data_IF_451673024111
#
_entry.id   IF_451673024111
#
_cell.length_a   1.000
_cell.length_b   1.000
_cell.length_c   1.000
_cell.angle_alpha   90.00
_cell.angle_beta   90.00
_cell.angle_gamma   90.00
#
_symmetry.space_group_name_H-M   'P 1'
#
loop_
_entity.id
_entity.type
_entity.pdbx_description
1 polymer ?
#
# COMPACT_ATOMS: atom_id res chain seq x y z
N UNK A 1 0.36 -8.69 -7.88
CA UNK A 1 0.65 -7.24 -7.37
C UNK A 1 1.95 -7.05 -7.92
N UNK A 2 2.22 -5.76 -8.20
CA UNK A 2 3.37 -5.32 -8.37
C UNK A 2 3.56 -3.87 -8.47
N UNK A 3 4.91 -3.50 -7.87
CA UNK A 3 5.12 -2.08 -7.63
C UNK A 3 4.49 -0.97 -8.46
N UNK A 4 3.84 0.40 -8.02
CA UNK A 4 3.04 0.77 -8.83
C UNK A 4 1.37 0.62 -9.00
N UNK A 5 0.91 -0.57 -8.81
CA UNK A 5 -0.53 -1.30 -8.52
C UNK A 5 -1.35 -0.22 -7.40
N UNK A 6 -2.33 -0.20 -8.11
CA UNK A 6 -3.42 0.11 -6.62
C UNK A 6 -4.12 -0.86 -5.67
N UNK A 7 -3.52 -0.84 -4.44
CA UNK A 7 -4.21 -1.61 -3.14
C UNK A 7 -5.17 -0.85 -2.61
N UNK A 8 -5.38 -2.06 -2.54
CA UNK A 8 -6.92 -1.51 -0.81
C UNK A 8 -6.10 -2.37 0.54
N UNK A 9 -6.57 -1.40 1.34
CA UNK A 9 -5.62 -1.78 3.06
C UNK A 9 -6.71 -0.64 4.12
N UNK A 10 -7.02 -1.54 4.81
CA UNK A 10 -8.41 -1.01 6.01
C UNK A 10 -9.52 0.10 4.94
N UNK A 11 -9.66 -0.08 3.96
CA UNK A 11 -10.87 0.52 3.19
C UNK A 11 -10.26 1.54 2.54
N UNK A 12 -9.24 2.15 2.59
CA UNK A 12 -8.43 3.33 2.02
C UNK A 12 -7.65 2.57 0.63
N UNK A 13 -7.49 3.53 -0.37
CA UNK A 13 -6.50 2.59 -1.76
C UNK A 13 -5.68 3.90 -1.53
N UNK A 14 -4.42 3.05 -1.58
CA UNK A 14 -3.16 3.16 -1.69
C UNK A 14 -2.06 2.61 -3.18
N UNK A 15 -0.91 3.20 -3.44
CA UNK A 15 -0.04 3.00 -4.37
C UNK A 15 0.58 2.35 -4.12
N UNK A 16 0.98 0.58 -4.44
CA UNK A 16 2.21 0.43 -3.85
C UNK A 16 3.22 1.34 -4.39
N UNK A 17 4.31 1.14 -3.73
CA UNK A 17 5.76 1.56 -4.20
C UNK A 17 7.22 0.68 -3.56
N UNK A 18 6.55 -0.14 -2.58
CA UNK A 18 7.78 -0.96 -2.25
C UNK A 18 7.12 -2.37 -1.83
N UNK A 19 7.90 -3.61 -2.48
CA UNK A 19 7.63 -4.80 -1.84
C UNK A 19 9.16 -5.39 -0.80
N UNK A 20 9.24 -5.36 0.01
CA UNK A 20 10.27 -5.79 1.24
C UNK A 20 10.23 -7.05 0.80
N UNK A 21 11.55 -7.79 1.41
CA UNK A 21 11.68 -9.41 1.20
C UNK A 21 11.29 -9.98 2.42
N UNK A 22 10.82 -9.46 3.40
CA UNK A 22 10.22 -9.94 4.83
C UNK A 22 9.00 -10.06 4.92
N UNK A 23 8.26 -9.68 3.35
CA UNK A 23 6.62 -9.95 3.81
C UNK A 23 5.55 -8.63 3.81
N UNK A 24 6.42 -7.49 3.91
CA UNK A 24 5.84 -6.46 3.97
C UNK A 24 5.64 -5.26 2.85
N UNK A 25 4.99 -4.67 2.80
CA UNK A 25 4.61 -3.82 1.47
C UNK A 25 4.83 -2.12 2.12
N UNK A 26 5.38 -1.40 1.20
CA UNK A 26 5.63 -0.03 2.06
C UNK A 26 4.40 0.47 0.53
N UNK A 27 3.33 1.17 1.04
CA UNK A 27 2.01 1.80 0.65
C UNK A 27 2.13 3.39 0.52
N UNK A 28 2.22 4.34 -0.51
CA UNK A 28 2.02 5.93 -0.64
C UNK A 28 0.64 6.13 -0.44
N UNK A 29 -0.67 6.77 0.42
CA UNK A 29 -1.47 7.18 0.22
C UNK A 29 -1.48 8.43 -0.42
N UNK A 30 -2.40 8.09 -1.65
CA UNK A 30 -3.25 9.21 -2.40
C UNK A 30 -4.55 9.54 -1.92
N UNK A 31 -4.94 9.76 -0.78
CA UNK A 31 -6.22 10.19 -0.42
C UNK A 31 -5.99 11.44 0.74
N UNK A 32 -6.54 12.17 0.72
CA UNK A 32 -6.88 13.46 2.19
C UNK A 32 -7.22 12.60 3.03
N UNK A 33 -6.79 12.97 4.52
CA UNK A 33 -6.09 14.10 4.96
C UNK A 33 -4.21 13.42 4.93
N UNK A 34 -4.68 12.29 4.31
CA UNK A 34 -2.74 11.27 4.71
C UNK A 34 -2.15 11.28 3.19
N UNK A 35 -2.43 12.32 2.55
CA UNK A 35 -2.28 12.89 1.25
C UNK A 35 -0.80 12.71 0.83
N UNK A 36 0.25 11.83 0.38
CA UNK A 36 1.82 11.97 0.41
C UNK A 36 2.39 10.74 1.42
N UNK A 37 1.93 10.74 2.71
CA UNK A 37 2.64 9.82 3.71
C UNK A 37 2.39 8.21 3.60
N UNK A 38 3.46 7.50 3.58
CA UNK A 38 3.84 6.01 3.17
C UNK A 38 3.48 5.47 4.72
N UNK A 39 3.13 4.13 4.23
CA UNK A 39 2.85 3.51 5.55
C UNK A 39 3.45 1.65 5.40
N UNK A 40 3.73 1.27 6.59
CA UNK A 40 4.43 -0.46 6.24
C UNK A 40 3.58 -1.42 6.88
N UNK A 41 2.88 -2.18 5.74
CA UNK A 41 1.81 -3.32 5.86
C UNK A 41 2.23 -4.71 5.68
N UNK A 42 1.33 -5.53 6.80
CA UNK A 42 1.94 -6.84 6.22
C UNK A 42 1.09 -7.30 4.83
N UNK A 43 1.79 -7.52 3.85
CA UNK A 43 1.12 -8.33 2.31
C UNK A 43 0.02 -9.08 2.30
N UNK A 44 -0.16 -10.07 3.43
CA UNK A 44 -1.08 -10.96 3.42
C UNK A 44 -2.75 -10.03 4.28
N UNK A 45 -2.51 -8.70 4.38
CA UNK A 45 -3.43 -7.55 4.93
C UNK A 45 -3.98 -6.67 3.96
N UNK A 46 -3.30 -6.73 2.42
CA UNK A 46 -3.39 -6.16 1.23
C UNK A 46 -4.19 -6.43 0.32
N UNK A 47 -5.38 -6.23 -0.41
CA UNK A 47 -6.46 -6.65 -1.49
C UNK A 47 -5.77 -6.05 -2.43
N UNK A 48 -5.28 -6.72 -3.60
CA UNK A 48 -5.43 -5.90 -5.17
C UNK A 48 -7.02 -5.70 -5.43
N UNK A 49 -6.79 -4.80 -6.22
CA UNK A 49 -7.89 -4.54 -6.90
C UNK A 49 -7.48 -5.31 -8.43
#
# INVERSE_FOLDING_TARGET
MKVGDNVFYNSKSYKLIHVYRNGTLELLSTQQPDFGKTIIVDAAKVKNN
#
